data_IF_296557451634
#
_entry.id   IF_296557451634
#
_cell.length_a   1.000
_cell.length_b   1.000
_cell.length_c   1.000
_cell.angle_alpha   90.00
_cell.angle_beta   90.00
_cell.angle_gamma   90.00
#
_symmetry.space_group_name_H-M   'P 1'
#
loop_
_entity.id
_entity.type
_entity.pdbx_description
1 polymer ?
#
# COMPACT_ATOMS: atom_id res chain seq x y z
N UNK A 1 0.67 -11.02 7.33
CA UNK A 1 -0.36 -10.82 7.99
C UNK A 1 0.82 -11.46 9.55
N UNK A 2 -0.33 -11.50 10.62
CA UNK A 2 0.03 -11.49 12.30
C UNK A 2 1.31 -10.99 12.90
N UNK A 3 1.72 -9.74 12.02
CA UNK A 3 2.77 -9.12 12.50
C UNK A 3 2.19 -8.06 13.76
N UNK A 4 2.72 -8.45 14.81
CA UNK A 4 2.10 -7.25 16.03
C UNK A 4 2.75 -5.64 16.30
N UNK A 5 3.84 -5.78 15.11
CA UNK A 5 4.83 -4.66 15.32
C UNK A 5 4.86 -4.40 13.29
N UNK A 6 5.28 -3.13 13.18
CA UNK A 6 6.30 -2.57 11.62
C UNK A 6 7.09 -1.60 12.09
N UNK A 7 8.46 -1.55 11.68
CA UNK A 7 9.63 -0.16 12.03
C UNK A 7 8.95 0.75 11.81
N UNK A 8 9.47 2.10 11.71
CA UNK A 8 8.79 3.47 11.62
C UNK A 8 8.81 3.41 10.32
N UNK A 9 10.40 2.87 9.85
CA UNK A 9 10.31 3.44 8.40
C UNK A 9 10.55 2.41 7.38
N UNK A 10 9.86 1.26 7.90
CA UNK A 10 9.26 -0.69 7.19
C UNK A 10 8.68 0.16 6.73
N UNK A 11 8.25 -0.72 5.69
CA UNK A 11 6.87 -1.41 4.25
C UNK A 11 6.83 -2.56 3.93
N UNK A 12 5.96 -2.96 3.77
CA UNK A 12 5.80 -3.96 2.54
C UNK A 12 5.39 -3.47 1.16
N UNK A 13 6.31 -4.13 -0.01
CA UNK A 13 6.41 -3.70 -1.36
C UNK A 13 5.64 -4.95 -1.86
N UNK A 14 4.65 -4.73 -2.52
CA UNK A 14 4.01 -5.56 -3.34
C UNK A 14 4.07 -5.07 -4.57
N UNK A 15 4.63 -6.21 -5.86
CA UNK A 15 4.98 -6.07 -7.00
C UNK A 15 4.35 -6.91 -8.00
N UNK A 16 3.39 -6.66 -8.68
CA UNK A 16 2.52 -7.40 -9.46
C UNK A 16 2.66 -7.30 -10.88
N UNK A 17 2.08 -8.76 -11.81
CA UNK A 17 3.17 -8.70 -13.03
C UNK A 17 2.02 -7.68 -14.03
N UNK A 18 1.10 -6.89 -13.61
CA UNK A 18 0.54 -6.20 -14.98
C UNK A 18 -0.01 -4.72 -13.83
N UNK A 19 -0.40 -3.79 -14.11
CA UNK A 19 -0.93 -2.61 -14.09
C UNK A 19 -2.54 -2.72 -14.26
N UNK A 20 -3.19 -2.81 -12.70
CA UNK A 20 -5.03 -3.30 -12.93
C UNK A 20 -5.32 -2.69 -11.20
N UNK A 21 -6.64 -3.01 -11.31
CA UNK A 21 -7.17 -2.33 -9.89
C UNK A 21 -6.64 -3.14 -8.77
N UNK A 22 -6.14 -3.09 -7.85
CA UNK A 22 -5.51 -3.67 -6.58
C UNK A 22 -6.64 -4.10 -5.71
N UNK A 23 -6.60 -5.00 -4.83
CA UNK A 23 -7.57 -5.01 -4.24
C UNK A 23 -7.15 -6.01 -2.58
N UNK A 24 -7.07 -4.92 -1.49
CA UNK A 24 -6.65 -5.72 -0.14
C UNK A 24 -7.52 -5.57 0.98
N UNK A 25 -6.94 -6.57 2.03
CA UNK A 25 -7.93 -6.72 3.17
C UNK A 25 -6.96 -6.84 4.53
N UNK A 26 -7.46 -6.72 5.65
CA UNK A 26 -6.68 -6.84 6.68
C UNK A 26 -7.48 -8.10 7.48
N UNK A 27 -7.51 -9.20 6.76
CA UNK A 27 -7.88 -10.33 7.34
C UNK A 27 -6.63 -11.00 7.70
N UNK A 28 -6.39 -11.16 9.68
CA UNK A 28 -5.85 -11.60 9.79
C UNK A 28 -4.15 -10.73 10.38
N UNK A 29 -4.21 -9.10 9.88
CA UNK A 29 -3.55 -8.29 10.17
C UNK A 29 -3.95 -7.37 11.35
N UNK A 30 -2.87 -7.37 12.41
CA UNK A 30 -2.98 -7.02 14.06
C UNK A 30 -3.03 -5.21 13.85
N UNK A 31 -2.31 -4.39 13.47
CA UNK A 31 -1.78 -3.24 13.32
C UNK A 31 -2.69 -2.67 12.21
N UNK A 32 -2.58 -1.46 12.08
CA UNK A 32 -3.45 -0.51 11.02
C UNK A 32 -2.68 -0.01 9.91
N UNK A 33 -2.81 0.15 9.11
CA UNK A 33 -1.55 0.07 8.17
C UNK A 33 -2.38 1.39 6.74
N UNK A 34 -1.27 2.63 6.16
CA UNK A 34 -1.57 2.95 5.28
C UNK A 34 -0.82 2.44 3.88
N UNK A 35 -2.07 2.35 2.62
CA UNK A 35 -1.18 1.67 1.56
C UNK A 35 -1.30 2.95 0.57
N UNK A 36 -0.29 2.63 -0.24
CA UNK A 36 0.03 3.38 -1.23
C UNK A 36 0.04 2.70 -2.43
N UNK A 37 -0.94 2.88 -3.43
CA UNK A 37 -1.35 2.05 -4.75
C UNK A 37 -0.31 2.99 -5.41
N UNK A 38 0.15 2.58 -6.64
CA UNK A 38 1.69 2.73 -7.29
C UNK A 38 1.46 2.45 -8.57
N UNK A 39 1.43 3.45 -9.53
CA UNK A 39 1.17 3.17 -11.17
C UNK A 39 2.86 2.51 -11.42
N UNK A 40 2.68 2.21 -12.95
CA UNK A 40 3.40 1.47 -13.77
C UNK A 40 5.20 2.81 -13.53
N UNK A 41 4.39 3.97 -13.43
CA UNK A 41 5.53 5.08 -13.73
C UNK A 41 5.66 5.56 -12.59
N UNK A 42 5.72 4.66 -11.05
CA UNK A 42 6.17 4.79 -10.07
C UNK A 42 5.14 6.22 -9.73
N UNK A 43 4.28 6.43 -9.91
CA UNK A 43 3.13 7.70 -9.25
C UNK A 43 2.35 7.03 -8.61
N UNK A 44 2.09 7.68 -7.35
CA UNK A 44 1.20 7.20 -6.39
C UNK A 44 -0.46 7.54 -7.23
N UNK A 45 -1.51 6.54 -7.64
CA UNK A 45 -2.51 6.32 -8.39
C UNK A 45 -3.34 6.82 -7.19
N UNK A 46 -3.16 6.33 -5.69
CA UNK A 46 -4.55 6.59 -4.76
C UNK A 46 -3.77 6.28 -3.40
N UNK A 47 -4.37 6.70 -2.19
CA UNK A 47 -4.03 6.27 -1.40
C UNK A 47 -4.75 5.94 0.33
N UNK A 48 -4.69 4.91 1.03
CA UNK A 48 -6.39 4.47 1.72
C UNK A 48 -5.20 4.18 3.36
N UNK A 49 -6.03 4.39 4.28
CA UNK A 49 -5.25 3.98 5.79
C UNK A 49 -6.64 2.73 5.69
N UNK A 50 -5.81 1.60 6.41
CA UNK A 50 -6.95 0.03 6.16
C UNK A 50 -6.34 0.09 8.02
N UNK A 51 -8.18 -0.53 8.22
CA UNK A 51 -7.86 -1.12 10.04
C UNK A 51 -7.92 -2.29 9.89
N UNK A 52 -7.42 -2.71 10.98
CA UNK A 52 -7.65 -4.79 11.31
C UNK A 52 -9.40 -4.95 11.24
N UNK A 53 -9.36 -6.13 10.75
CA UNK A 53 -10.73 -6.59 10.77
C UNK A 53 -11.35 -7.06 11.86
N UNK A 54 -13.01 -6.20 11.85
CA UNK A 54 -13.83 -6.47 13.34
C UNK A 54 -15.05 -6.87 12.36
N UNK A 55 -14.88 -7.53 11.43
CA UNK A 55 -16.33 -8.12 10.91
C UNK A 55 -16.35 -9.02 9.84
N UNK A 56 -17.33 -9.82 10.24
CA UNK A 56 -17.10 -10.74 9.05
C UNK A 56 -17.91 -11.22 7.69
N UNK A 57 -17.97 -11.14 6.46
CA UNK A 57 -16.50 -10.43 5.84
C UNK A 57 -16.28 -9.34 6.08
N UNK A 58 -14.33 -9.45 6.13
CA UNK A 58 -13.55 -8.54 6.06
C UNK A 58 -14.19 -7.43 4.70
N UNK A 59 -14.18 -6.30 5.29
CA UNK A 59 -14.08 -4.72 4.22
C UNK A 59 -12.49 -5.44 3.06
N UNK A 60 -12.64 -4.97 1.79
CA UNK A 60 -11.91 -4.49 0.78
C UNK A 60 -11.80 -3.57 0.54
N UNK A 61 -10.25 -3.21 0.25
CA UNK A 61 -9.72 -1.46 -0.07
C UNK A 61 -9.22 -2.17 -1.35
N UNK A 62 -10.07 -1.20 -2.19
CA UNK A 62 -9.70 -1.67 -3.82
C UNK A 62 -9.51 -0.19 -4.16
N UNK A 63 -8.05 0.03 -5.09
CA UNK A 63 -7.21 1.11 -5.69
C UNK A 63 -8.44 1.70 -6.32
N UNK A 64 -8.34 3.41 -6.27
CA UNK A 64 -9.41 3.85 -7.64
C UNK A 64 -9.14 3.92 -8.81
N UNK A 65 -7.81 3.84 -9.42
CA UNK A 65 -7.27 3.33 -10.56
C UNK A 65 -6.48 2.37 -10.85
N UNK A 66 -5.45 2.20 -11.46
CA UNK A 66 -5.00 0.43 -12.05
C UNK A 66 -3.47 1.33 -11.21
N UNK A 67 -3.08 -0.21 -10.71
CA UNK A 67 -1.58 0.22 -10.12
C UNK A 67 -0.49 -0.99 -10.28
N UNK A 68 0.11 -0.94 -10.38
CA UNK A 68 1.06 -2.17 -10.39
C UNK A 68 1.87 -2.53 -9.11
N UNK A 69 2.12 -1.61 -8.12
CA UNK A 69 2.50 -1.43 -6.96
C UNK A 69 1.77 -1.26 -5.98
N UNK A 70 2.21 -1.46 -4.61
CA UNK A 70 1.46 -1.04 -3.43
C UNK A 70 2.41 -1.32 -2.29
N UNK A 71 2.48 -0.38 -1.96
CA UNK A 71 3.43 0.07 -0.37
C UNK A 71 2.52 -0.68 0.44
N UNK A 72 2.77 -0.93 1.59
CA UNK A 72 1.72 -0.89 3.11
C UNK A 72 2.97 -0.45 4.19
N UNK A 73 2.58 0.40 4.61
CA UNK A 73 3.20 1.14 6.06
C UNK A 73 2.23 1.32 7.02
N UNK A 74 2.96 1.76 8.33
CA UNK A 74 2.44 2.14 9.12
C UNK A 74 1.47 3.53 9.02
N UNK A 75 0.12 2.66 9.64
CA UNK A 75 -0.83 3.97 9.86
C UNK A 75 -0.84 5.08 10.35
N UNK A 76 -0.68 6.23 9.77
CA UNK A 76 -0.39 7.75 10.04
C UNK A 76 0.80 7.98 9.45
N UNK A 77 1.66 7.03 8.52
CA UNK A 77 2.95 7.39 7.93
C UNK A 77 2.69 8.65 6.44
N UNK A 78 1.64 8.27 5.49
CA UNK A 78 1.10 9.03 4.69
C UNK A 78 1.19 10.87 5.04
N UNK A 79 0.15 10.85 6.10
CA UNK A 79 -0.24 12.28 6.86
C UNK A 79 1.24 12.79 7.45
N UNK A 80 2.29 11.75 7.87
CA UNK A 80 2.99 12.58 8.33
C UNK A 80 4.29 13.40 7.47
N UNK A 81 4.01 12.15 6.05
CA UNK A 81 5.09 12.57 5.74
C UNK A 81 4.37 13.49 4.41
N UNK A 82 3.67 14.07 4.70
CA UNK A 82 2.40 14.65 3.90
C UNK A 82 2.17 14.43 2.02
N UNK A 83 2.66 12.83 1.87
CA UNK A 83 2.30 12.03 1.19
C UNK A 83 0.57 12.25 0.30
N UNK A 84 0.85 12.67 -0.80
CA UNK A 84 -0.23 12.70 -1.70
C UNK A 84 -0.78 11.71 -3.34
N UNK A 85 -1.87 11.70 -3.58
CA UNK A 85 -1.86 11.47 -4.97
C UNK A 85 -1.42 12.27 -5.89
N UNK A 86 -0.52 11.53 -7.03
CA UNK A 86 0.21 12.43 -7.82
C UNK A 86 1.80 12.73 -7.55
N UNK A 87 2.13 12.46 -6.20
CA UNK A 87 3.54 12.00 -5.84
C UNK A 87 4.63 10.84 -6.50
N UNK A 88 5.50 11.05 -6.86
CA UNK A 88 6.46 10.52 -6.99
C UNK A 88 7.25 9.09 -6.55
N UNK A 89 7.45 7.72 -6.67
CA UNK A 89 8.17 6.78 -5.95
C UNK A 89 9.49 6.73 -6.68
N UNK A 90 10.90 6.50 -5.82
CA UNK A 90 12.10 6.27 -6.41
C UNK A 90 12.42 5.43 -5.67
N UNK A 91 12.91 3.86 -6.86
CA UNK A 91 13.58 2.63 -6.01
C UNK A 91 14.24 1.99 -6.84
N UNK A 92 15.63 2.10 -6.68
CA UNK A 92 16.58 1.25 -7.28
C UNK A 92 16.20 0.02 -7.86
N UNK A 93 15.54 -0.80 -6.69
CA UNK A 93 15.13 -1.85 -7.08
C UNK A 93 13.75 -2.18 -8.25
N UNK A 94 13.26 -1.76 -8.27
CA UNK A 94 12.15 -1.19 -9.20
C UNK A 94 13.02 -1.61 -10.49
N UNK A 95 13.64 -0.08 -10.71
CA UNK A 95 14.29 0.05 -12.13
C UNK A 95 15.25 -0.90 -12.41
N UNK A 96 15.72 -2.17 -11.54
CA UNK A 96 16.74 -3.19 -12.08
C UNK A 96 16.05 -4.50 -12.52
N UNK A 97 14.45 -4.72 -12.11
CA UNK A 97 13.67 -5.33 -13.11
C UNK A 97 13.45 -5.20 -14.50
N UNK A 98 14.83 -5.14 -15.38
CA UNK A 98 14.88 -5.26 -17.07
C UNK A 98 14.83 -7.02 -17.38
#
# INVERSE_FOLDING_TARGET
MYRQSLGKDSGMLFIFGKQELLTFWMKNTMIPLDILFISSDLVIVDVSTMYPCTLDPCPFYTSKQPAKYALEVNAGYVRSHAIKTGDTVSSDILKLKK
#
